data_IF_479929633019
#
_entry.id   IF_479929633019
#
_cell.length_a   1.000
_cell.length_b   1.000
_cell.length_c   1.000
_cell.angle_alpha   90.00
_cell.angle_beta   90.00
_cell.angle_gamma   90.00
#
_symmetry.space_group_name_H-M   'P 1'
#
loop_
_entity.id
_entity.type
_entity.pdbx_description
1 polymer ?
#
# COMPACT_ATOMS: atom_id res chain seq x y z
N UNK A 1 -28.38 18.14 -60.79
CA UNK A 1 -27.19 17.86 -60.63
C UNK A 1 -26.62 18.58 -58.97
N UNK A 2 -27.35 18.63 -58.00
CA UNK A 2 -27.16 19.12 -56.66
C UNK A 2 -26.59 18.55 -55.63
N UNK A 3 -27.59 16.63 -55.48
CA UNK A 3 -27.45 15.64 -54.46
C UNK A 3 -25.62 15.29 -54.16
N UNK A 4 -24.78 15.19 -55.47
CA UNK A 4 -23.49 15.05 -55.40
C UNK A 4 -22.69 16.32 -54.76
N UNK A 5 -22.86 17.47 -54.47
CA UNK A 5 -21.96 18.36 -53.65
C UNK A 5 -22.78 18.30 -52.32
N UNK A 6 -24.29 18.21 -51.77
CA UNK A 6 -24.29 17.36 -50.44
C UNK A 6 -23.25 16.43 -49.61
N UNK A 7 -23.30 15.18 -50.68
CA UNK A 7 -22.46 14.11 -50.26
C UNK A 7 -21.14 14.52 -49.79
N UNK A 8 -20.49 15.04 -50.65
CA UNK A 8 -19.25 15.58 -50.05
C UNK A 8 -19.07 16.59 -48.76
N UNK A 9 -19.90 17.02 -49.25
CA UNK A 9 -19.95 18.29 -47.52
C UNK A 9 -20.55 17.36 -46.60
N UNK A 10 -21.21 16.28 -46.77
CA UNK A 10 -21.48 15.83 -45.40
C UNK A 10 -20.21 14.39 -44.84
N UNK A 11 -19.63 14.36 -46.29
CA UNK A 11 -18.07 13.11 -45.67
C UNK A 11 -17.21 14.01 -45.05
N UNK A 12 -16.77 15.75 -45.70
CA UNK A 12 -15.94 16.71 -45.23
C UNK A 12 -16.43 16.86 -43.50
N UNK A 13 -17.51 17.09 -43.37
CA UNK A 13 -18.17 17.54 -41.59
C UNK A 13 -17.67 16.38 -40.95
N UNK A 14 -18.39 14.32 -41.34
CA UNK A 14 -17.57 13.83 -40.86
C UNK A 14 -16.08 13.21 -40.44
N UNK A 15 -15.55 13.79 -41.48
CA UNK A 15 -13.92 13.58 -41.38
C UNK A 15 -13.72 14.82 -40.52
N UNK A 16 -14.03 16.05 -40.32
CA UNK A 16 -13.76 17.12 -39.14
C UNK A 16 -14.47 16.56 -37.80
N UNK A 17 -14.90 16.10 -37.82
CA UNK A 17 -15.94 15.23 -36.39
C UNK A 17 -15.32 14.73 -35.82
N UNK A 18 -14.35 13.31 -36.58
CA UNK A 18 -13.34 12.75 -35.95
C UNK A 18 -11.96 13.19 -35.66
N UNK A 19 -11.72 14.40 -36.31
CA UNK A 19 -10.24 15.16 -35.54
C UNK A 19 -10.70 15.65 -34.20
N UNK A 20 -11.50 16.32 -34.42
CA UNK A 20 -11.82 17.04 -32.99
C UNK A 20 -11.79 15.92 -31.94
N UNK A 21 -12.37 14.82 -31.53
CA UNK A 21 -12.53 13.82 -30.75
C UNK A 21 -11.21 13.01 -30.38
N UNK A 22 -10.38 13.67 -31.06
CA UNK A 22 -8.33 13.04 -30.99
C UNK A 22 -8.01 14.59 -30.04
N UNK A 23 -9.01 15.39 -29.20
CA UNK A 23 -8.28 16.01 -28.70
C UNK A 23 -8.04 15.59 -27.20
N UNK A 24 -6.55 15.50 -27.40
CA UNK A 24 -5.48 15.06 -26.14
C UNK A 24 -5.94 14.81 -24.67
N UNK A 25 -6.17 13.70 -24.40
CA UNK A 25 -6.45 13.85 -23.14
C UNK A 25 -5.17 14.09 -22.90
N UNK A 26 -5.02 14.94 -21.89
CA UNK A 26 -3.32 15.22 -21.30
C UNK A 26 -3.27 13.71 -20.50
N UNK A 27 -2.22 13.36 -20.73
CA UNK A 27 -1.45 11.83 -19.61
C UNK A 27 -1.21 12.88 -18.53
N UNK A 28 -1.63 12.92 -17.45
CA UNK A 28 -1.31 13.44 -16.31
C UNK A 28 0.30 12.64 -16.45
N UNK A 29 1.26 13.60 -16.18
CA UNK A 29 2.53 12.93 -16.18
C UNK A 29 2.63 12.78 -14.73
N UNK A 30 2.72 11.57 -13.82
CA UNK A 30 3.28 11.84 -12.81
C UNK A 30 4.86 11.65 -11.96
N UNK A 31 4.71 12.44 -11.44
CA UNK A 31 6.23 12.55 -10.82
C UNK A 31 6.39 11.89 -9.41
N UNK A 32 6.93 10.66 -9.39
CA UNK A 32 7.32 10.11 -7.92
C UNK A 32 8.57 10.33 -7.83
N UNK A 33 8.49 11.07 -6.45
CA UNK A 33 9.74 11.47 -5.77
C UNK A 33 10.19 10.33 -4.79
N UNK A 34 11.25 9.63 -4.22
CA UNK A 34 11.51 8.71 -3.76
C UNK A 34 11.46 9.35 -2.22
N UNK A 35 10.75 8.98 -0.97
CA UNK A 35 10.97 8.98 0.28
C UNK A 35 11.56 8.40 1.14
N UNK A 36 11.31 7.10 0.91
CA UNK A 36 11.80 5.78 1.79
C UNK A 36 12.59 4.98 0.63
N UNK A 37 13.90 4.59 1.15
CA UNK A 37 14.32 3.21 0.73
C UNK A 37 14.89 2.37 1.97
N UNK A 38 14.42 1.09 1.69
CA UNK A 38 15.46 -0.15 2.79
C UNK A 38 16.01 -1.12 2.21
N UNK A 39 16.99 -1.80 2.10
CA UNK A 39 17.74 -2.61 1.52
C UNK A 39 18.07 -3.91 2.27
N UNK A 40 17.81 -4.87 2.13
CA UNK A 40 17.64 -6.40 2.68
C UNK A 40 17.72 -7.43 2.17
N UNK A 41 17.60 -8.60 2.34
CA UNK A 41 17.38 -9.99 1.75
C UNK A 41 15.86 -10.62 1.99
N UNK A 42 15.15 -10.31 1.28
CA UNK A 42 13.96 -10.68 1.42
C UNK A 42 13.27 -12.02 1.23
N UNK A 43 14.07 -12.91 0.44
CA UNK A 43 13.66 -13.93 -0.18
C UNK A 43 15.08 -15.04 0.02
N UNK A 44 15.45 -14.52 0.97
CA UNK A 44 16.70 -15.33 1.56
C UNK A 44 17.68 -16.43 0.95
N UNK A 45 18.06 -15.51 -0.07
CA UNK A 45 18.86 -15.74 -1.39
C UNK A 45 20.61 -15.01 -1.31
N UNK A 46 20.83 -14.67 -0.41
CA UNK A 46 21.69 -13.85 -0.03
C UNK A 46 22.11 -12.45 -0.54
N UNK A 47 21.21 -11.93 -1.46
CA UNK A 47 21.22 -10.96 -2.24
C UNK A 47 20.39 -10.01 -1.53
N UNK A 48 21.12 -8.59 -1.65
CA UNK A 48 20.40 -7.14 -1.12
C UNK A 48 19.35 -6.82 -1.83
N UNK A 49 18.07 -7.07 -1.80
CA UNK A 49 16.53 -6.67 -2.55
C UNK A 49 16.32 -5.43 -1.87
N UNK A 50 15.46 -4.40 -2.61
CA UNK A 50 15.20 -3.26 -1.91
C UNK A 50 13.75 -2.79 -2.19
N UNK A 51 13.52 -2.04 -1.31
CA UNK A 51 12.09 -1.72 -0.84
C UNK A 51 12.07 -0.09 -1.46
N UNK A 52 11.51 0.35 -1.95
CA UNK A 52 10.96 2.01 -1.97
C UNK A 52 9.44 2.17 -1.61
N UNK A 53 9.57 3.61 -1.39
CA UNK A 53 8.40 4.26 -1.21
C UNK A 53 8.99 5.59 -1.51
N UNK A 54 7.73 5.55 -3.00
CA UNK A 54 7.70 6.96 -3.31
C UNK A 54 6.30 7.84 -3.58
N UNK A 55 6.33 9.23 -3.76
CA UNK A 55 5.13 10.13 -3.86
C UNK A 55 5.40 10.81 -4.81
N UNK A 56 4.17 10.87 -5.59
CA UNK A 56 3.40 11.50 -6.31
C UNK A 56 3.40 13.27 -5.80
N UNK A 57 3.82 13.85 -6.56
CA UNK A 57 4.63 15.48 -6.24
C UNK A 57 3.63 15.97 -7.49
N UNK A 58 2.90 15.63 -8.31
CA UNK A 58 2.27 16.56 -9.24
C UNK A 58 0.63 16.27 -8.83
N UNK A 59 0.41 14.86 -8.16
CA UNK A 59 -1.41 14.84 -8.09
C UNK A 59 -1.76 15.30 -7.07
N UNK A 60 -2.58 15.70 -7.24
CA UNK A 60 -3.46 16.68 -5.70
C UNK A 60 -3.38 15.75 -4.72
N UNK A 61 -3.51 14.15 -4.92
CA UNK A 61 -3.54 13.55 -3.99
C UNK A 61 -2.63 13.22 -3.01
N UNK A 62 -1.30 13.41 -3.93
CA UNK A 62 0.23 12.77 -3.71
C UNK A 62 -0.35 11.51 -3.04
N UNK A 63 -0.50 10.54 -4.03
CA UNK A 63 -0.80 9.10 -3.44
C UNK A 63 1.13 8.89 -3.16
N UNK A 64 1.26 7.33 -2.44
CA UNK A 64 2.19 6.51 -2.30
C UNK A 64 2.33 5.86 -2.90
N UNK A 65 3.03 5.51 -3.56
CA UNK A 65 3.58 3.75 -4.79
C UNK A 65 4.85 3.65 -3.26
N UNK A 66 4.59 2.13 -3.08
CA UNK A 66 5.20 0.96 -2.96
C UNK A 66 5.69 0.46 -3.94
N UNK A 67 7.27 0.55 -4.53
CA UNK A 67 7.76 -1.18 -5.18
C UNK A 67 8.76 -1.78 -3.94
N UNK A 68 8.73 -3.20 -4.47
CA UNK A 68 9.47 -4.17 -3.99
C UNK A 68 10.49 -4.84 -5.37
N UNK A 69 11.82 -4.68 -5.24
CA UNK A 69 12.64 -5.41 -6.17
C UNK A 69 13.14 -6.19 -5.66
N UNK A 70 13.42 -7.27 -6.13
CA UNK A 70 14.81 -8.67 -5.84
C UNK A 70 16.05 -8.31 -6.79
N UNK A 71 16.74 -8.23 -6.09
CA UNK A 71 18.14 -8.35 -6.80
C UNK A 71 18.46 -9.66 -7.38
N UNK A 72 18.97 -9.62 -8.69
CA UNK A 72 19.29 -10.47 -9.55
C UNK A 72 20.94 -10.94 -9.41
N UNK A 73 21.08 -12.45 -9.86
CA UNK A 73 22.57 -12.49 -9.97
C UNK A 73 23.65 -11.94 -10.53
N UNK A 74 22.77 -11.02 -11.65
CA UNK A 74 23.69 -10.18 -12.65
C UNK A 74 23.19 -9.13 -12.35
N UNK A 75 23.00 -8.67 -10.38
CA UNK A 75 23.15 -7.29 -9.74
C UNK A 75 22.28 -6.40 -10.48
N UNK A 76 21.42 -6.71 -11.42
CA UNK A 76 19.96 -5.77 -11.43
C UNK A 76 18.92 -6.46 -10.65
N UNK A 77 18.06 -5.25 -10.52
CA UNK A 77 16.85 -5.39 -10.22
C UNK A 77 15.49 -5.67 -10.65
N UNK A 78 14.78 -6.43 -10.30
CA UNK A 78 13.77 -7.14 -10.92
C UNK A 78 12.39 -6.97 -10.17
N UNK A 79 11.79 -5.97 -10.31
CA UNK A 79 10.89 -5.90 -10.19
C UNK A 79 9.65 -6.50 -9.47
N UNK A 80 8.91 -6.56 -8.22
CA UNK A 80 8.29 -7.91 -8.22
C UNK A 80 6.54 -7.23 -7.04
N UNK A 81 6.64 -6.00 -7.04
CA UNK A 81 5.56 -5.37 -6.34
C UNK A 81 5.59 -4.11 -6.51
N UNK A 82 4.90 -3.81 -7.29
CA UNK A 82 4.18 -1.67 -7.31
C UNK A 82 3.00 -1.92 -7.70
N UNK A 83 3.10 -0.70 -6.33
CA UNK A 83 1.25 -0.48 -5.85
C UNK A 83 1.00 1.02 -5.84
N UNK A 84 0.09 1.72 -5.92
CA UNK A 84 -0.11 2.94 -5.36
C UNK A 84 -1.55 2.66 -4.46
N UNK A 85 -2.08 1.73 -4.61
CA UNK A 85 -3.32 1.14 -3.39
C UNK A 85 -2.85 0.57 -2.14
N UNK A 86 -1.39 0.78 -1.50
CA UNK A 86 -1.76 -0.26 -0.15
C UNK A 86 -1.60 0.90 0.47
N UNK A 87 -1.07 2.30 0.80
CA UNK A 87 -1.11 2.92 1.40
C UNK A 87 -1.96 4.56 1.14
N UNK A 88 -2.58 4.66 2.11
CA UNK A 88 -2.91 6.39 2.44
C UNK A 88 -2.48 7.42 1.23
N UNK A 89 -3.50 7.89 0.41
CA UNK A 89 -2.60 9.40 -0.21
C UNK A 89 -2.71 10.09 1.07
N UNK A 90 -1.48 10.54 1.08
CA UNK A 90 -0.56 12.13 1.86
C UNK A 90 -2.29 13.38 1.88
N UNK A 91 -2.72 13.08 0.95
CA UNK A 91 -3.74 14.56 0.66
C UNK A 91 -5.13 14.14 -0.24
N UNK A 92 -5.68 13.24 1.09
CA UNK A 92 -6.96 12.27 0.34
C UNK A 92 -7.99 13.61 0.01
N UNK A 93 -8.49 13.41 -0.89
CA UNK A 93 -9.39 15.34 -1.52
C UNK A 93 -8.53 16.58 -1.78
N UNK A 94 -7.42 16.31 -1.77
CA UNK A 94 -6.22 17.33 -1.36
C UNK A 94 -6.29 18.09 -0.64
N UNK A 95 -6.82 17.35 0.32
CA UNK A 95 -6.35 18.01 2.31
C UNK A 95 -5.44 17.04 3.00
N UNK A 96 -4.48 17.41 3.64
CA UNK A 96 -3.73 16.54 4.40
C UNK A 96 -4.36 15.78 5.27
N UNK A 97 -4.12 14.69 4.99
CA UNK A 97 -5.18 13.47 5.58
C UNK A 97 -4.74 13.24 7.21
N UNK A 98 -3.39 14.15 7.90
CA UNK A 98 -3.11 13.74 9.04
C UNK A 98 -2.10 12.42 9.64
N UNK A 99 -2.01 11.28 8.49
CA UNK A 99 -1.31 10.07 8.59
C UNK A 99 0.21 10.53 8.24
N UNK A 100 1.10 9.95 8.65
CA UNK A 100 2.50 10.08 8.50
C UNK A 100 3.03 8.79 7.21
N UNK A 101 4.05 9.75 6.12
CA UNK A 101 4.51 8.58 5.19
C UNK A 101 5.04 7.35 6.03
N UNK A 102 4.37 5.81 5.68
CA UNK A 102 4.83 4.68 6.42
C UNK A 102 6.65 4.43 6.42
N UNK A 103 6.75 4.09 7.36
CA UNK A 103 8.24 3.40 7.22
C UNK A 103 8.27 2.19 6.93
N UNK A 104 9.30 1.32 6.27
CA UNK A 104 9.53 0.18 5.70
C UNK A 104 10.56 -0.40 6.84
N UNK A 105 10.92 -1.45 6.37
CA UNK A 105 11.45 -2.53 7.16
C UNK A 105 11.95 -4.11 6.25
N UNK A 106 13.53 -4.48 6.36
CA UNK A 106 13.81 -5.62 6.65
C UNK A 106 14.52 -6.48 6.74
N UNK A 107 13.72 -7.29 8.02
CA UNK A 107 14.39 -7.73 9.02
C UNK A 107 13.63 -9.55 8.80
N UNK A 108 15.14 -10.72 8.79
CA UNK A 108 15.03 -11.75 9.12
C UNK A 108 14.55 -12.55 7.53
N UNK A 109 14.03 -11.66 6.59
CA UNK A 109 13.81 -12.36 5.14
C UNK A 109 12.08 -12.01 5.40
N UNK A 110 11.72 -11.03 6.10
CA UNK A 110 10.16 -10.25 6.53
C UNK A 110 10.30 -8.61 5.35
N UNK A 111 9.28 -8.60 4.95
CA UNK A 111 9.01 -7.41 4.81
C UNK A 111 8.14 -6.89 6.05
N UNK A 112 8.50 -5.73 6.25
CA UNK A 112 7.59 -5.17 7.22
C UNK A 112 6.93 -3.49 6.68
N UNK A 113 5.71 -3.35 7.14
CA UNK A 113 5.38 -1.70 6.50
C UNK A 113 4.59 -1.28 7.97
N UNK A 114 5.14 -0.23 8.35
CA UNK A 114 4.62 0.50 9.66
C UNK A 114 4.05 2.10 9.33
N UNK A 115 2.66 1.68 9.85
CA UNK A 115 1.91 3.05 9.23
C UNK A 115 1.76 3.64 11.13
N UNK A 116 1.23 4.61 11.03
CA UNK A 116 0.15 5.76 11.75
C UNK A 116 -1.19 5.98 11.07
N UNK A 117 -2.41 5.19 11.11
CA UNK A 117 -3.34 6.17 10.88
C UNK A 117 -3.77 6.65 11.62
N UNK A 118 -4.58 7.75 11.97
CA UNK A 118 -5.85 7.95 13.11
C UNK A 118 -5.06 7.52 15.19
N UNK A 119 -3.82 7.93 14.59
CA UNK A 119 -3.33 7.93 16.18
C UNK A 119 -2.99 6.10 16.26
N UNK A 120 -3.30 5.19 15.23
CA UNK A 120 -3.20 3.98 15.49
C UNK A 120 -1.85 3.46 15.27
N UNK A 121 -0.96 2.87 15.49
CA UNK A 121 0.40 2.29 14.60
C UNK A 121 -0.08 0.83 14.76
N UNK A 122 -0.16 0.73 13.11
CA UNK A 122 0.19 -0.66 12.58
C UNK A 122 1.52 -1.11 11.93
N UNK A 123 1.18 -1.91 12.07
CA UNK A 123 2.65 -3.20 11.97
C UNK A 123 2.18 -4.07 10.83
N UNK A 124 2.81 -4.15 10.26
CA UNK A 124 2.46 -5.33 8.84
C UNK A 124 3.09 -6.04 8.38
N UNK A 125 3.47 -7.53 9.07
CA UNK A 125 4.61 -8.51 8.81
C UNK A 125 4.24 -9.31 7.48
N UNK A 126 5.51 -9.48 6.53
CA UNK A 126 5.12 -9.99 5.30
C UNK A 126 5.74 -10.91 5.29
N UNK A 127 5.53 -12.17 4.30
CA UNK A 127 6.87 -13.58 3.96
C UNK A 127 6.60 -13.55 2.76
N UNK A 128 7.55 -13.65 2.09
CA UNK A 128 7.81 -13.86 0.51
C UNK A 128 7.37 -15.55 0.07
N UNK A 129 6.28 -15.91 -0.19
CA UNK A 129 6.06 -17.27 -0.58
C UNK A 129 5.02 -17.21 -1.88
N UNK A 130 5.67 -18.24 -2.28
CA UNK A 130 4.87 -19.08 -4.01
C UNK A 130 4.67 -17.74 -4.65
N UNK A 131 5.59 -16.82 -5.09
CA UNK A 131 5.77 -15.62 -5.50
C UNK A 131 5.05 -14.56 -5.44
N UNK A 132 4.45 -14.61 -4.19
CA UNK A 132 3.63 -13.33 -3.22
C UNK A 132 4.11 -12.86 -1.61
N UNK A 133 4.05 -11.87 -1.55
CA UNK A 133 3.84 -11.19 0.07
C UNK A 133 2.79 -11.89 0.28
N UNK A 134 2.55 -12.63 1.57
CA UNK A 134 1.75 -12.99 2.38
C UNK A 134 1.58 -12.51 3.55
N UNK A 135 0.68 -11.91 3.76
CA UNK A 135 0.67 -11.25 5.28
C UNK A 135 0.51 -12.04 6.40
N UNK A 136 1.30 -12.27 7.30
CA UNK A 136 1.57 -13.46 8.06
C UNK A 136 1.21 -12.85 10.04
N UNK A 137 1.30 -11.66 9.72
CA UNK A 137 1.33 -10.74 11.20
C UNK A 137 0.81 -9.33 11.23
N UNK A 138 -0.24 -8.73 11.82
CA UNK A 138 -0.84 -7.64 11.89
C UNK A 138 -0.76 -7.56 13.36
N UNK A 139 0.10 -6.51 13.71
CA UNK A 139 0.41 -5.66 15.13
C UNK A 139 -0.68 -3.98 14.84
N UNK A 140 -1.67 -3.87 16.00
CA UNK A 140 -1.92 -2.42 16.02
C UNK A 140 -1.46 -2.08 17.45
N UNK A 141 -1.20 -1.02 18.01
CA UNK A 141 -1.33 -0.59 19.03
C UNK A 141 -2.17 1.11 19.19
N UNK A 142 -2.77 1.26 19.97
CA UNK A 142 -4.05 2.97 20.48
C UNK A 142 -3.78 2.61 21.50
N UNK A 143 -4.00 4.36 21.93
CA UNK A 143 -4.13 5.02 22.73
C UNK A 143 -5.64 5.34 23.62
N UNK A 144 -6.01 5.06 24.43
CA UNK A 144 -7.32 5.75 25.12
C UNK A 144 -7.63 7.34 25.28
N UNK A 145 -6.60 7.86 24.80
CA UNK A 145 -6.48 9.21 25.05
C UNK A 145 -5.89 9.58 26.57
N UNK A 146 -6.07 8.81 27.83
CA UNK A 146 -5.54 9.19 28.88
C UNK A 146 -4.80 8.23 29.70
N UNK A 147 -4.85 6.94 29.76
CA UNK A 147 -3.87 6.37 30.55
C UNK A 147 -3.55 5.12 29.90
N UNK A 148 -4.64 4.15 28.97
CA UNK A 148 -4.67 3.03 28.54
C UNK A 148 -4.12 3.00 26.97
N UNK A 149 -3.11 1.66 26.71
CA UNK A 149 -2.44 1.16 26.26
C UNK A 149 -3.37 -0.17 25.22
N UNK A 150 -4.12 0.14 24.43
CA UNK A 150 -4.39 -0.98 24.10
C UNK A 150 -4.10 -2.03 22.56
N UNK A 151 -2.81 -2.92 23.07
CA UNK A 151 -2.30 -3.82 21.84
C UNK A 151 -3.13 -5.02 20.98
N UNK A 152 -3.14 -4.94 19.92
CA UNK A 152 -3.98 -6.09 18.87
C UNK A 152 -3.17 -6.53 18.02
N UNK A 153 -2.93 -8.14 18.45
CA UNK A 153 -1.92 -8.75 17.36
C UNK A 153 -2.87 -9.65 16.64
N UNK A 154 -2.80 -10.01 15.20
CA UNK A 154 -3.45 -10.58 14.50
C UNK A 154 -2.41 -12.00 14.19
N UNK A 155 -2.19 -12.89 14.81
CA UNK A 155 -0.91 -14.16 14.24
C UNK A 155 -1.88 -15.10 13.39
N UNK A 156 -1.59 -14.66 11.59
CA UNK A 156 -2.74 -15.12 10.62
C UNK A 156 -1.89 -16.48 10.20
N UNK A 157 -0.79 -16.85 10.84
CA UNK A 157 -0.18 -18.72 10.86
C UNK A 157 -0.66 -19.22 11.77
N UNK A 158 -0.65 -18.92 13.16
CA UNK A 158 -1.43 -19.92 14.35
C UNK A 158 -3.20 -19.85 13.95
N UNK A 159 -3.43 -18.24 13.44
CA UNK A 159 -5.06 -17.97 13.13
C UNK A 159 -5.51 -18.04 14.55
N UNK A 160 -4.97 -16.86 15.70
CA UNK A 160 -4.88 -16.23 16.52
C UNK A 160 -4.86 -14.74 16.46
N UNK A 161 -6.05 -13.92 17.47
CA UNK A 161 -6.15 -12.52 17.64
C UNK A 161 -5.96 -12.41 19.08
N UNK A 162 -5.22 -11.52 19.72
CA UNK A 162 -4.98 -11.36 21.32
C UNK A 162 -4.98 -9.97 20.85
N UNK A 163 -5.54 -8.94 22.12
CA UNK A 163 -5.79 -8.05 22.78
C UNK A 163 -5.10 -7.87 24.27
N UNK A 164 -4.15 -7.02 24.42
CA UNK A 164 -3.97 -6.75 26.12
C UNK A 164 -4.15 -5.04 26.24
N UNK A 165 -4.75 -4.73 27.22
CA UNK A 165 -4.55 -3.51 27.12
C UNK A 165 -3.45 -3.22 28.62
N UNK A 166 -3.31 -2.73 29.09
CA UNK A 166 -2.23 -2.07 29.63
C UNK A 166 -1.88 -0.70 30.26
N UNK A 167 -1.81 -0.27 31.39
CA UNK A 167 -1.54 1.13 31.56
C UNK A 167 -0.51 1.82 31.13
N UNK A 168 -0.14 3.04 30.73
CA UNK A 168 0.69 3.99 30.35
C UNK A 168 2.26 3.80 31.36
N UNK A 169 3.26 3.06 30.92
CA UNK A 169 4.74 3.44 32.03
C UNK A 169 4.41 2.30 32.85
N UNK A 170 3.52 1.48 32.74
CA UNK A 170 3.47 -0.01 33.65
C UNK A 170 3.30 -1.11 32.32
N UNK A 171 4.03 -2.32 33.19
CA UNK A 171 4.10 -3.73 32.56
C UNK A 171 2.79 -4.24 33.18
N UNK A 172 1.65 -3.89 33.95
CA UNK A 172 0.73 -4.19 34.36
C UNK A 172 -0.27 -4.09 33.19
N UNK A 173 -0.67 -5.92 32.88
CA UNK A 173 -1.75 -6.13 32.32
C UNK A 173 -3.06 -6.37 33.16
N UNK A 174 -3.79 -5.12 32.39
CA UNK A 174 -5.24 -4.49 33.05
C UNK A 174 -6.05 -5.61 32.65
N UNK A 175 -6.28 -6.20 31.11
CA UNK A 175 -7.10 -7.17 30.47
C UNK A 175 -6.19 -7.86 29.13
N UNK A 176 -6.56 -8.70 29.15
CA UNK A 176 -6.04 -9.86 28.24
C UNK A 176 -7.39 -10.47 27.88
N UNK A 177 -7.16 -11.02 26.34
CA UNK A 177 -8.53 -11.74 25.46
C UNK A 177 -7.56 -12.15 24.05
N UNK A 178 -7.73 -13.46 24.14
CA UNK A 178 -7.70 -14.24 23.30
C UNK A 178 -8.56 -14.93 22.19
N UNK A 179 -9.19 -14.98 20.72
CA UNK A 179 -9.83 -15.45 20.26
C UNK A 179 -9.37 -16.14 18.93
N UNK A 180 -9.72 -17.39 18.76
CA UNK A 180 -8.96 -18.12 17.27
C UNK A 180 -10.00 -16.89 16.40
N UNK A 181 -9.60 -17.02 14.90
CA UNK A 181 -10.00 -16.48 13.87
C UNK A 181 -9.04 -17.11 12.60
N UNK A 182 -10.19 -17.43 11.91
CA UNK A 182 -9.71 -18.54 10.52
C UNK A 182 -9.60 -17.52 9.24
N UNK A 183 -8.69 -17.54 8.68
CA UNK A 183 -8.30 -16.30 8.08
C UNK A 183 -7.34 -16.71 6.43
N UNK A 184 -7.97 -18.01 5.81
CA UNK A 184 -7.38 -18.53 3.99
C UNK A 184 -8.49 -18.23 3.19
N UNK A 185 -7.34 -18.15 2.27
CA UNK A 185 -5.86 -17.96 2.14
C UNK A 185 -5.53 -16.84 2.83
N UNK A 186 -4.12 -16.38 3.07
CA UNK A 186 -3.53 -15.55 3.87
C UNK A 186 -3.65 -14.17 3.12
N UNK A 187 -3.91 -12.78 3.50
CA UNK A 187 -4.30 -11.85 2.80
C UNK A 187 -2.76 -11.56 1.82
N UNK A 188 -2.80 -11.37 1.09
CA UNK A 188 -1.49 -10.80 0.08
C UNK A 188 -1.34 -9.26 0.46
N UNK A 189 -0.15 -8.67 0.12
CA UNK A 189 0.35 -7.20 -0.17
C UNK A 189 -0.83 -6.53 -1.00
N UNK A 190 -1.64 -6.68 -2.04
CA UNK A 190 -2.25 -6.51 -3.60
C UNK A 190 -3.43 -6.48 -2.89
N UNK A 191 -3.81 -7.21 -1.90
CA UNK A 191 -5.16 -7.28 -0.73
C UNK A 191 -5.18 -6.79 0.38
N UNK A 192 -4.30 -6.08 0.77
CA UNK A 192 -3.91 -4.99 2.41
C UNK A 192 -5.06 -4.36 3.06
N UNK A 193 -5.69 -3.15 2.15
CA UNK A 193 -6.85 -2.27 2.13
C UNK A 193 -7.49 -3.19 2.50
N UNK A 194 -8.12 -3.87 1.52
CA UNK A 194 -9.59 -4.86 1.68
C UNK A 194 -9.61 -5.48 3.03
N UNK A 195 -8.35 -6.26 3.23
CA UNK A 195 -8.41 -7.00 4.79
C UNK A 195 -8.37 -5.64 5.95
N UNK A 196 -7.56 -4.96 5.83
CA UNK A 196 -7.52 -3.90 7.15
C UNK A 196 -9.35 -3.34 7.53
N UNK A 197 -9.87 -3.10 5.78
CA UNK A 197 -11.22 -2.83 6.44
C UNK A 197 -12.25 -3.78 6.88
N UNK A 198 -12.08 -5.00 6.96
CA UNK A 198 -12.60 -6.23 7.55
C UNK A 198 -12.22 -6.18 8.88
N UNK A 199 -11.66 -5.82 9.39
CA UNK A 199 -10.92 -5.91 11.11
C UNK A 199 -11.57 -4.60 11.62
N UNK A 200 -11.73 -3.33 11.13
CA UNK A 200 -12.97 -2.52 11.92
C UNK A 200 -13.91 -3.02 12.22
#
# INVERSE_FOLDING_TARGET
>A
MYFKSMKNIVLIISVLAGILTYSQQKEIQHHFVQVREELGDLNKDGLKDKVTISMDTIDAEQPLKLEIFFQQPNKKFKLIVSSTEIMNPQYPNGKYGGDQVPDVFIEDGYFILYSEIKDVKNQHKFLFNNGKFELINLAKVSWDGKNTTTETEFDLIKGTRTEIAQLLGSDKTIKKNERKINIKPLPTIQTLRKFDNQLE
#
